data_IF_649961846316
#
_entry.id   IF_649961846316
#
_cell.length_a   1.000
_cell.length_b   1.000
_cell.length_c   1.000
_cell.angle_alpha   90.00
_cell.angle_beta   90.00
_cell.angle_gamma   90.00
#
_symmetry.space_group_name_H-M   'P 1'
#
loop_
_entity.id
_entity.type
_entity.pdbx_description
1 polymer ?
#
# COMPACT_ATOMS: atom_id res chain seq x y z
N UNK A 1 13.67 2.21 -5.77
CA UNK A 1 12.86 3.42 -5.33
C UNK A 1 12.58 2.95 -3.88
N UNK A 2 12.55 4.55 -3.09
CA UNK A 2 11.69 4.11 -1.93
C UNK A 2 10.37 4.34 -1.91
N UNK A 3 9.47 3.37 -1.25
CA UNK A 3 7.97 3.85 -1.04
C UNK A 3 7.86 5.29 -0.73
N UNK A 4 8.32 5.72 -0.18
CA UNK A 4 8.01 7.54 0.23
C UNK A 4 8.39 8.02 -0.96
N UNK A 5 9.24 8.15 -1.10
CA UNK A 5 9.57 9.15 -2.88
C UNK A 5 8.92 8.20 -3.66
N UNK A 6 7.96 7.05 -3.98
CA UNK A 6 7.21 6.94 -4.43
C UNK A 6 5.73 7.52 -4.39
N UNK A 7 5.42 7.16 -3.28
CA UNK A 7 4.07 7.77 -2.58
C UNK A 7 4.21 9.59 -2.65
N UNK A 8 5.09 10.15 -2.53
CA UNK A 8 5.48 11.61 -3.48
C UNK A 8 5.15 11.98 -4.57
N UNK A 9 5.18 10.96 -5.42
CA UNK A 9 4.89 11.08 -6.89
C UNK A 9 3.64 10.94 -7.45
N UNK A 10 2.39 11.48 -6.77
CA UNK A 10 1.40 11.29 -6.86
C UNK A 10 0.54 11.62 -6.22
N UNK A 11 -0.64 12.75 -6.44
CA UNK A 11 -1.79 13.09 -5.49
C UNK A 11 -2.70 12.22 -5.16
N UNK A 12 -3.30 12.71 -4.14
CA UNK A 12 -4.36 11.33 -3.24
C UNK A 12 -5.56 11.11 -4.61
N UNK A 13 -6.01 12.50 -5.08
CA UNK A 13 -7.34 11.93 -6.62
C UNK A 13 -7.04 11.60 -7.77
N UNK A 14 -5.35 11.51 -8.26
CA UNK A 14 -5.00 10.67 -8.67
C UNK A 14 -4.76 8.79 -8.54
N UNK A 15 -3.93 8.96 -6.93
CA UNK A 15 -4.34 7.39 -6.65
C UNK A 15 -5.75 6.83 -6.73
N UNK A 16 -6.49 7.76 -5.69
CA UNK A 16 -8.41 6.74 -5.24
C UNK A 16 -8.82 6.33 -6.41
N UNK A 17 -8.50 6.71 -7.89
CA UNK A 17 -9.29 5.54 -8.82
C UNK A 17 -8.74 4.58 -8.99
N UNK A 18 -7.00 4.49 -8.91
CA UNK A 18 -6.23 3.37 -9.02
C UNK A 18 -6.71 2.34 -8.09
N UNK A 19 -6.68 2.72 -6.62
CA UNK A 19 -7.04 2.30 -5.55
C UNK A 19 -7.97 1.56 -5.93
N UNK A 20 -9.35 2.12 -6.35
CA UNK A 20 -11.02 1.68 -6.62
C UNK A 20 -11.27 0.58 -7.67
N UNK A 21 -10.00 0.76 -8.42
CA UNK A 21 -9.81 -0.15 -9.96
C UNK A 21 -9.18 -1.58 -9.30
N UNK A 22 -7.64 -1.32 -8.78
CA UNK A 22 -7.40 -2.60 -8.01
C UNK A 22 -8.20 -3.40 -6.73
N UNK A 23 -9.50 -2.22 -6.29
CA UNK A 23 -9.75 -2.98 -5.08
C UNK A 23 -11.41 -2.41 -5.02
N UNK A 24 -12.32 -3.04 -5.67
CA UNK A 24 -13.42 -2.73 -5.94
C UNK A 24 -14.36 -2.36 -4.64
N UNK A 25 -15.00 -1.53 -4.80
CA UNK A 25 -15.97 -0.53 -3.30
C UNK A 25 -14.98 0.12 -2.06
N UNK A 26 -13.85 0.61 -2.98
CA UNK A 26 -12.71 0.95 -2.19
C UNK A 26 -13.26 2.42 -2.02
N UNK A 27 -14.44 3.25 -2.87
CA UNK A 27 -14.62 4.60 -3.01
C UNK A 27 -15.46 5.50 -1.85
N UNK A 28 -15.76 4.00 -1.13
CA UNK A 28 -16.97 4.82 0.20
C UNK A 28 -15.60 4.84 1.23
N UNK A 29 -14.57 4.60 1.47
CA UNK A 29 -13.80 4.60 2.27
C UNK A 29 -12.88 6.20 1.99
N UNK A 30 -12.88 6.83 0.90
CA UNK A 30 -12.16 7.85 0.54
C UNK A 30 -11.31 8.33 2.01
N UNK A 31 -12.65 8.92 2.52
CA UNK A 31 -11.95 9.65 3.85
C UNK A 31 -11.13 9.05 4.35
N UNK A 32 -11.18 7.88 4.65
CA UNK A 32 -10.16 7.15 5.51
C UNK A 32 -9.08 7.06 5.07
N UNK A 33 -9.07 6.54 3.93
CA UNK A 33 -7.93 6.07 2.71
C UNK A 33 -6.91 7.76 2.30
N UNK A 34 -7.96 8.36 2.24
CA UNK A 34 -7.20 9.91 2.35
C UNK A 34 -5.99 10.44 3.44
N UNK A 35 -6.82 10.23 4.45
CA UNK A 35 -6.08 10.09 6.53
C UNK A 35 -4.98 10.00 6.26
N UNK A 36 -4.83 8.38 5.96
CA UNK A 36 -3.78 7.46 5.89
C UNK A 36 -2.89 7.72 5.17
N UNK A 37 -3.16 8.23 3.50
CA UNK A 37 -2.12 9.26 2.73
C UNK A 37 -1.76 10.44 2.88
N UNK A 38 -2.31 11.43 4.06
CA UNK A 38 -1.82 12.56 4.62
C UNK A 38 -0.95 12.38 5.68
N UNK A 39 -1.50 11.67 6.79
CA UNK A 39 -0.28 11.01 7.77
C UNK A 39 1.17 10.14 7.12
N UNK A 40 0.85 9.53 6.43
CA UNK A 40 2.09 8.69 5.27
C UNK A 40 3.15 9.56 4.98
N UNK A 41 2.60 10.86 4.19
CA UNK A 41 3.33 12.12 3.70
C UNK A 41 4.34 13.01 5.07
N UNK A 42 3.26 12.78 5.81
CA UNK A 42 3.70 13.48 7.34
C UNK A 42 4.97 13.40 8.14
N UNK A 43 5.34 11.75 7.65
CA UNK A 43 6.22 11.08 8.02
C UNK A 43 7.69 11.37 8.25
N UNK A 44 8.65 11.15 8.75
CA UNK A 44 9.98 10.67 8.46
C UNK A 44 10.06 8.89 8.00
N UNK A 45 10.65 9.04 6.96
CA UNK A 45 10.84 7.24 7.07
C UNK A 45 12.06 7.08 7.72
N UNK A 46 12.02 5.71 7.96
CA UNK A 46 12.61 4.60 8.52
C UNK A 46 13.92 4.30 7.70
N UNK A 47 15.06 4.43 7.52
CA UNK A 47 15.50 3.29 6.61
C UNK A 47 15.51 1.56 6.67
N UNK A 48 15.35 1.06 5.70
CA UNK A 48 15.31 -0.36 6.25
C UNK A 48 16.24 -1.27 4.75
N UNK A 49 16.69 -2.33 5.51
CA UNK A 49 17.49 -3.08 4.69
C UNK A 49 16.21 -4.08 3.86
N UNK A 50 14.95 -3.83 4.37
CA UNK A 50 13.91 -5.20 3.93
C UNK A 50 13.46 -4.44 2.44
N UNK A 51 12.66 -5.14 1.46
CA UNK A 51 12.33 -4.65 0.32
C UNK A 51 10.76 -5.13 0.17
N UNK A 52 9.90 -4.65 -0.23
CA UNK A 52 8.62 -4.76 -0.98
C UNK A 52 8.73 -5.13 -2.14
N UNK A 53 8.80 -6.17 -2.64
CA UNK A 53 8.56 -7.23 -3.88
C UNK A 53 7.84 -7.47 -4.38
N UNK A 54 7.14 -6.79 -5.33
CA UNK A 54 6.20 -6.94 -5.85
C UNK A 54 6.26 -8.03 -7.12
N UNK A 55 5.10 -9.18 -6.61
CA UNK A 55 5.42 -10.53 -7.32
C UNK A 55 4.37 -11.33 -7.96
N UNK A 56 4.17 -12.13 -9.09
CA UNK A 56 3.17 -13.03 -8.96
C UNK A 56 3.10 -14.26 -7.92
N UNK A 57 1.90 -13.65 -7.19
CA UNK A 57 1.36 -14.47 -6.64
C UNK A 57 0.88 -15.62 -6.35
N UNK A 58 0.31 -16.89 -6.00
CA UNK A 58 -0.25 -18.61 -6.28
C UNK A 58 -1.59 -18.06 -5.87
N UNK A 59 -2.65 -18.12 -6.63
CA UNK A 59 -4.09 -18.03 -5.46
C UNK A 59 -4.39 -19.08 -5.10
N UNK A 60 -5.72 -19.21 -4.99
CA UNK A 60 -5.92 -20.24 -4.07
C UNK A 60 -6.53 -21.43 -5.23
N UNK A 61 -6.94 -21.38 -6.07
CA UNK A 61 -6.68 -22.00 -7.31
C UNK A 61 -5.39 -22.41 -8.36
N UNK A 62 -4.97 -23.33 -8.67
CA UNK A 62 -4.03 -24.18 -9.85
C UNK A 62 -3.83 -23.08 -11.08
N UNK A 63 -4.56 -22.31 -11.12
CA UNK A 63 -4.95 -21.32 -12.94
C UNK A 63 -5.13 -20.04 -12.44
N UNK A 64 -5.68 -19.51 -10.71
CA UNK A 64 -5.44 -18.16 -10.13
C UNK A 64 -4.12 -17.84 -9.53
N UNK A 65 -4.16 -16.79 -10.06
CA UNK A 65 -2.66 -16.04 -9.35
C UNK A 65 -2.95 -14.16 -9.35
N UNK A 66 -2.59 -13.77 -8.50
CA UNK A 66 -2.31 -12.16 -7.89
C UNK A 66 -1.35 -11.82 -8.68
N UNK A 67 -1.14 -10.75 -8.15
CA UNK A 67 0.33 -9.40 -8.92
C UNK A 67 -0.33 -9.21 -7.42
N UNK A 68 1.02 -9.13 -6.22
CA UNK A 68 1.23 -7.95 -5.15
C UNK A 68 2.49 -8.73 -4.37
N UNK A 69 2.50 -8.34 -2.86
CA UNK A 69 3.66 -8.30 -2.25
C UNK A 69 3.29 -9.57 -1.41
N UNK A 70 4.40 -10.05 -0.66
CA UNK A 70 3.68 -10.67 0.44
C UNK A 70 3.45 -9.69 1.93
N UNK A 71 2.30 -10.01 2.38
CA UNK A 71 1.84 -9.59 3.51
C UNK A 71 2.92 -9.16 4.75
N UNK A 72 4.37 -10.36 4.91
CA UNK A 72 5.22 -10.03 5.53
C UNK A 72 5.80 -8.80 5.40
N UNK A 73 6.07 -8.42 3.94
CA UNK A 73 6.63 -6.76 3.99
C UNK A 73 5.86 -6.22 4.19
N UNK A 74 4.55 -5.72 4.72
CA UNK A 74 4.01 -4.76 5.79
C UNK A 74 4.25 -4.71 6.92
N UNK A 75 4.72 -6.04 7.49
CA UNK A 75 4.73 -6.25 9.19
C UNK A 75 5.85 -5.36 9.70
N UNK A 76 5.75 -4.52 9.80
CA UNK A 76 6.30 -2.97 10.45
C UNK A 76 5.42 -1.24 10.66
N UNK A 77 6.17 -0.89 11.54
CA UNK A 77 5.58 -0.01 11.67
C UNK A 77 5.23 1.30 9.73
N UNK A 78 4.80 1.79 9.86
CA UNK A 78 4.37 2.79 8.53
C UNK A 78 6.29 3.90 8.15
N UNK A 79 6.25 4.10 9.20
CA UNK A 79 7.62 4.66 9.08
C UNK A 79 8.94 3.94 8.00
N UNK A 80 8.97 2.70 8.99
CA UNK A 80 9.79 1.49 8.59
C UNK A 80 9.32 1.18 6.93
N UNK A 81 7.98 1.02 6.97
CA UNK A 81 7.60 0.65 5.27
C UNK A 81 7.97 1.41 4.23
N UNK A 82 7.91 2.66 4.79
CA UNK A 82 8.25 3.97 3.91
C UNK A 82 9.76 3.99 3.49
N UNK A 83 10.58 3.52 3.92
CA UNK A 83 11.51 3.51 4.03
C UNK A 83 12.26 2.17 3.41
N UNK A 84 11.31 1.24 3.23
CA UNK A 84 11.74 0.06 1.94
C UNK A 84 11.67 0.43 0.81
N UNK A 85 12.68 -0.17 -0.20
CA UNK A 85 12.55 -0.22 -1.30
C UNK A 85 11.83 -1.36 -2.04
N UNK A 86 10.99 -0.35 -3.11
CA UNK A 86 10.17 -1.03 -3.77
C UNK A 86 10.38 -1.49 -5.01
N UNK A 87 10.28 -2.44 -5.81
CA UNK A 87 10.75 -3.25 -6.87
C UNK A 87 9.31 -4.11 -7.37
N UNK A 88 9.45 -4.57 -8.82
CA UNK A 88 9.05 -5.51 -9.68
C UNK A 88 9.87 -6.79 -10.16
N UNK A 89 9.32 -7.83 -9.58
CA UNK A 89 9.83 -9.27 -10.34
C UNK A 89 9.61 -9.51 -11.60
N UNK A 90 10.48 -9.92 -12.44
CA UNK A 90 9.85 -10.68 -13.85
C UNK A 90 8.68 -11.15 -14.07
N UNK A 91 8.32 -10.62 -15.22
CA UNK A 91 7.03 -10.52 -15.14
C UNK A 91 5.42 -9.80 -14.18
N UNK A 92 5.82 -9.20 -13.72
CA UNK A 92 5.27 -8.01 -13.26
C UNK A 92 4.70 -7.08 -13.77
N UNK A 93 3.72 -7.00 -14.71
CA UNK A 93 3.11 -5.47 -15.32
C UNK A 93 2.62 -4.36 -14.45
N UNK A 94 2.80 -3.97 -13.41
CA UNK A 94 2.24 -2.94 -12.69
C UNK A 94 3.01 -1.63 -13.06
N UNK A 95 1.96 -0.58 -13.07
CA UNK A 95 2.82 0.87 -13.05
C UNK A 95 3.53 1.45 -11.84
N UNK A 96 3.64 2.84 -11.94
CA UNK A 96 4.49 3.01 -10.36
C UNK A 96 3.49 4.08 -9.64
N UNK A 97 2.23 4.27 -10.35
CA UNK A 97 1.45 4.66 -9.72
C UNK A 97 0.24 3.10 -8.90
N UNK A 98 0.64 2.22 -9.45
CA UNK A 98 -0.60 0.75 -9.08
C UNK A 98 0.33 0.22 -8.11
N UNK A 99 1.52 0.37 -7.76
CA UNK A 99 2.82 0.32 -6.79
C UNK A 99 2.35 0.69 -5.43
N UNK A 100 1.54 1.98 -5.54
CA UNK A 100 1.56 2.96 -4.50
C UNK A 100 0.12 2.84 -4.19
N UNK A 101 -0.37 2.13 -5.35
CA UNK A 101 -2.01 2.53 -4.54
C UNK A 101 -2.20 1.45 -4.00
N UNK A 102 -1.49 0.02 -4.32
CA UNK A 102 -1.67 -1.49 -3.49
C UNK A 102 -0.71 -1.26 -2.17
N UNK A 103 0.47 -0.66 -2.21
CA UNK A 103 1.23 0.13 -1.40
C UNK A 103 0.39 0.02 0.24
N UNK A 104 -0.17 1.68 -0.33
CA UNK A 104 -0.91 1.89 0.87
C UNK A 104 -2.27 1.19 1.32
N UNK A 105 -3.07 1.10 0.09
CA UNK A 105 -4.20 -0.51 1.00
C UNK A 105 -3.46 -1.36 2.05
N UNK A 106 -2.36 -1.64 1.45
CA UNK A 106 -1.13 -2.76 2.16
C UNK A 106 -1.35 -2.16 4.16
N UNK A 107 -0.26 -0.81 3.59
CA UNK A 107 -0.21 0.03 5.08
C UNK A 107 -1.31 0.53 5.95
N UNK A 108 -2.48 0.74 5.27
CA UNK A 108 -4.00 1.01 6.24
C UNK A 108 -4.43 -0.41 6.91
N UNK A 109 -4.37 -1.72 6.22
CA UNK A 109 -5.01 -2.87 6.55
C UNK A 109 -3.53 -3.82 7.34
N UNK A 110 -2.23 -3.95 7.08
CA UNK A 110 -1.50 -5.06 7.14
C UNK A 110 -0.13 -4.55 8.66
N UNK A 111 -0.04 -3.43 8.34
CA UNK A 111 0.98 -2.43 8.66
C UNK A 111 0.88 -1.71 10.11
N UNK A 112 1.53 -1.81 11.28
CA UNK A 112 1.59 -1.10 12.42
C UNK A 112 1.68 0.17 12.20
N UNK A 113 0.23 0.60 12.13
CA UNK A 113 0.06 2.41 12.05
C UNK A 113 -0.27 2.81 13.64
N UNK A 114 0.19 4.19 12.99
CA UNK A 114 0.01 5.67 14.20
C UNK A 114 -1.39 5.27 15.07
N UNK A 115 -1.40 5.53 16.43
CA UNK A 115 -2.56 5.39 17.12
C UNK A 115 -3.50 6.15 16.90
N UNK A 116 -3.86 7.56 16.17
CA UNK A 116 -3.91 8.59 15.22
C UNK A 116 -5.26 8.11 14.06
N UNK A 117 -4.57 6.82 13.57
CA UNK A 117 -5.41 6.22 12.38
C UNK A 117 -6.48 5.17 12.62
N UNK A 118 -6.64 4.58 13.79
CA UNK A 118 -6.77 3.31 14.74
C UNK A 118 -8.41 3.89 14.34
N UNK A 119 -9.15 4.41 14.39
CA UNK A 119 -10.70 4.70 14.13
C UNK A 119 -10.87 5.00 12.55
N UNK A 120 -10.10 5.07 11.71
CA UNK A 120 -10.26 4.78 10.49
C UNK A 120 -9.99 3.06 9.96
N UNK A 121 -9.03 2.68 10.46
CA UNK A 121 -8.36 1.36 10.39
C UNK A 121 -9.92 0.41 10.59
N UNK A 122 -10.43 0.88 12.34
CA UNK A 122 -11.62 0.08 11.97
C UNK A 122 -12.74 0.36 11.35
N UNK A 123 -12.90 1.43 10.54
CA UNK A 123 -14.12 1.70 9.51
C UNK A 123 -13.43 0.57 8.22
N UNK A 124 -12.16 0.73 7.66
CA UNK A 124 -12.44 -0.14 6.71
C UNK A 124 -12.30 -1.35 7.12
N UNK A 125 -12.41 -2.15 8.53
CA UNK A 125 -12.48 -3.45 8.24
C UNK A 125 -13.91 -3.55 8.84
N UNK A 126 -14.66 -3.19 8.85
CA UNK A 126 -16.30 -3.41 9.27
C UNK A 126 -16.91 -3.11 7.76
N UNK A 127 -16.35 -2.84 6.59
CA UNK A 127 -16.77 -2.84 5.28
C UNK A 127 -16.87 -3.90 4.28
#
# INVERSE_FOLDING_TARGET
MKLYQLLQAYDFDELMPVINDMFPGTSKFRPELKHAYELLLSMQPVASKKAIRYKILPGDTANHSYVGAEDTCFNATWEVCLGKDVSRERGVDLSDIELVANSLVNLCLQAKYPKVFEKDHQTLLKG
#
